data_IF_547880398113
#
_entry.id   IF_547880398113
#
_cell.length_a   1.000
_cell.length_b   1.000
_cell.length_c   1.000
_cell.angle_alpha   90.00
_cell.angle_beta   90.00
_cell.angle_gamma   90.00
#
_symmetry.space_group_name_H-M   'P 1'
#
loop_
_entity.id
_entity.type
_entity.pdbx_description
1 polymer ?
#
# COMPACT_ATOMS: atom_id res chain seq x y z
N UNK A 1 -4.61 17.59 12.83
CA UNK A 1 -4.44 17.82 10.89
C UNK A 1 -5.85 17.17 11.16
N UNK A 2 -6.80 18.08 10.43
CA UNK A 2 -8.62 17.48 9.60
C UNK A 2 -7.88 17.67 7.94
N UNK A 3 -8.10 16.97 7.48
CA UNK A 3 -8.33 17.09 6.08
C UNK A 3 -10.11 16.65 5.60
N UNK A 4 -10.19 18.23 4.73
CA UNK A 4 -11.41 18.11 4.23
C UNK A 4 -11.64 17.99 2.85
N UNK A 5 -12.42 17.10 2.40
CA UNK A 5 -12.44 17.05 1.06
C UNK A 5 -13.92 17.10 0.39
N UNK A 6 -13.85 17.99 -0.64
CA UNK A 6 -15.24 18.11 -1.13
C UNK A 6 -15.03 17.38 -2.58
N UNK A 7 -16.35 16.52 -2.60
CA UNK A 7 -16.66 15.61 -3.99
C UNK A 7 -17.58 15.79 -4.26
N UNK A 8 -17.63 16.47 -5.76
CA UNK A 8 -19.12 16.30 -6.85
C UNK A 8 -19.37 15.45 -7.41
N UNK A 9 -20.21 14.55 -6.89
CA UNK A 9 -20.83 13.16 -7.18
C UNK A 9 -22.31 13.46 -8.40
N UNK A 10 -22.34 13.13 -9.62
CA UNK A 10 -23.40 13.21 -10.49
C UNK A 10 -24.57 11.57 -9.41
N UNK A 11 -23.88 10.59 -9.21
CA UNK A 11 -24.37 9.56 -8.63
C UNK A 11 -23.48 9.24 -6.83
N UNK A 12 -24.58 8.51 -6.47
CA UNK A 12 -23.46 7.63 -5.03
C UNK A 12 -22.78 6.59 -5.12
N UNK A 13 -22.98 6.20 -6.44
CA UNK A 13 -22.19 4.85 -6.43
C UNK A 13 -20.81 5.20 -7.15
N UNK A 14 -20.92 6.64 -7.74
CA UNK A 14 -19.61 7.11 -8.41
C UNK A 14 -18.09 7.56 -6.99
N UNK A 15 -18.54 7.26 -5.43
CA UNK A 15 -17.75 7.46 -4.60
C UNK A 15 -17.04 5.84 -4.70
N UNK A 16 -17.69 4.64 -5.21
CA UNK A 16 -16.72 3.84 -4.97
C UNK A 16 -15.98 3.05 -6.36
N UNK A 17 -17.46 3.49 -7.40
CA UNK A 17 -16.97 2.97 -8.77
C UNK A 17 -16.90 4.35 -10.28
N UNK A 18 -15.96 4.61 -10.29
CA UNK A 18 -16.42 4.96 -11.70
C UNK A 18 -16.96 4.79 -12.40
N UNK A 19 -17.46 6.17 -13.49
CA UNK A 19 -18.51 5.96 -13.95
C UNK A 19 -17.97 6.89 -15.27
N UNK A 20 -17.95 6.48 -16.51
CA UNK A 20 -17.28 6.98 -17.81
C UNK A 20 -18.39 7.40 -18.32
N UNK A 21 -19.47 7.71 -18.72
CA UNK A 21 -21.25 7.83 -19.17
C UNK A 21 -21.24 9.76 -18.29
N UNK A 22 -21.08 9.34 -16.67
CA UNK A 22 -21.35 10.86 -16.31
C UNK A 22 -20.18 11.94 -16.01
N UNK A 23 -18.84 11.62 -16.75
CA UNK A 23 -17.80 12.49 -16.30
C UNK A 23 -18.03 12.40 -17.61
N UNK A 24 -17.42 14.67 -17.33
CA UNK A 24 -17.61 16.12 -17.74
C UNK A 24 -16.07 15.93 -17.87
N UNK A 25 -14.64 16.13 -18.74
CA UNK A 25 -13.43 16.15 -18.58
C UNK A 25 -13.75 17.83 -19.01
N UNK A 26 -14.93 18.56 -19.30
CA UNK A 26 -14.67 20.32 -19.10
C UNK A 26 -15.53 20.82 -17.64
N UNK A 27 -15.70 20.16 -17.10
CA UNK A 27 -16.11 20.63 -15.64
C UNK A 27 -14.93 20.04 -14.76
N UNK A 28 -14.46 21.41 -13.95
CA UNK A 28 -13.57 21.46 -13.29
C UNK A 28 -13.45 20.70 -12.03
N UNK A 29 -14.77 19.92 -11.34
CA UNK A 29 -15.04 19.64 -10.58
C UNK A 29 -15.42 18.54 -10.68
N UNK A 30 -14.97 17.67 -11.86
CA UNK A 30 -15.16 16.19 -12.43
C UNK A 30 -13.59 15.76 -11.60
N UNK A 31 -14.03 14.78 -10.74
CA UNK A 31 -12.88 13.58 -10.23
C UNK A 31 -11.86 12.92 -11.39
N UNK A 32 -12.74 12.53 -12.26
CA UNK A 32 -11.39 11.67 -13.39
C UNK A 32 -11.25 10.27 -12.77
N UNK A 33 -11.94 9.86 -11.32
CA UNK A 33 -11.74 8.54 -10.94
C UNK A 33 -12.99 8.93 -9.71
N UNK A 34 -13.00 7.30 -8.65
CA UNK A 34 -13.89 7.11 -8.04
C UNK A 34 -13.43 7.71 -6.24
N UNK A 35 -14.39 8.77 -6.37
CA UNK A 35 -14.38 9.17 -5.06
C UNK A 35 -13.33 8.92 -3.92
N UNK A 36 -13.32 7.41 -3.48
CA UNK A 36 -12.68 6.77 -2.80
C UNK A 36 -11.18 6.72 -3.19
N UNK A 37 -10.51 6.76 -4.09
CA UNK A 37 -9.26 6.59 -5.19
C UNK A 37 -8.83 7.88 -4.88
N UNK A 38 -9.90 8.75 -4.81
CA UNK A 38 -9.49 10.48 -4.57
C UNK A 38 -8.75 10.64 -3.30
N UNK A 39 -9.43 10.21 -2.78
CA UNK A 39 -9.61 10.56 -1.09
C UNK A 39 -8.00 9.25 -0.81
N UNK A 40 -8.08 8.45 -0.76
CA UNK A 40 -7.48 7.44 -0.49
C UNK A 40 -5.81 8.00 -1.22
N UNK A 41 -6.00 8.42 -2.55
CA UNK A 41 -4.59 9.21 -3.03
C UNK A 41 -3.72 10.12 -1.86
N UNK A 42 -4.73 11.04 -1.72
CA UNK A 42 -4.25 12.58 -0.66
C UNK A 42 -4.16 11.66 1.08
N UNK A 43 -4.43 10.94 1.64
CA UNK A 43 -4.25 10.28 2.77
C UNK A 43 -3.53 9.71 2.89
N UNK A 44 -2.85 9.03 1.85
CA UNK A 44 -2.17 7.63 1.43
C UNK A 44 -0.22 7.74 2.13
N UNK A 45 -0.45 9.62 2.30
CA UNK A 45 0.73 10.65 2.44
C UNK A 45 0.71 10.24 4.25
N UNK A 46 -0.20 10.29 4.59
CA UNK A 46 -0.21 10.11 6.09
C UNK A 46 -0.02 9.25 7.00
N UNK A 47 1.13 8.57 6.57
CA UNK A 47 1.33 7.35 7.23
C UNK A 47 1.49 7.14 8.58
N UNK A 48 2.27 7.87 9.41
CA UNK A 48 2.66 7.45 10.71
C UNK A 48 1.37 7.77 11.53
N UNK A 49 0.81 9.17 11.31
CA UNK A 49 -0.45 9.09 12.25
C UNK A 49 -1.72 9.87 10.94
N UNK A 50 -2.45 8.80 11.36
CA UNK A 50 -3.76 8.83 10.49
C UNK A 50 -5.05 10.29 10.73
N UNK A 51 -4.87 11.21 9.88
CA UNK A 51 -5.63 12.35 10.03
C UNK A 51 -6.90 11.77 10.02
N UNK A 52 -7.64 13.05 10.67
CA UNK A 52 -9.14 12.83 10.89
C UNK A 52 -9.86 13.32 9.30
N UNK A 53 -10.56 12.85 9.10
CA UNK A 53 -11.14 13.06 7.85
C UNK A 53 -12.33 13.54 8.11
N UNK A 54 -12.90 14.59 7.15
CA UNK A 54 -14.17 15.24 7.10
C UNK A 54 -14.50 15.54 5.09
N UNK A 55 -15.54 14.93 4.96
CA UNK A 55 -16.14 14.89 3.33
C UNK A 55 -17.45 14.91 3.14
N UNK A 56 -17.03 16.33 2.26
CA UNK A 56 -18.33 16.69 1.81
C UNK A 56 -19.00 16.31 0.54
N UNK A 57 -20.04 15.77 0.55
CA UNK A 57 -20.62 15.13 -0.77
C UNK A 57 -21.26 15.52 -1.56
N UNK A 58 -21.35 16.57 -2.52
CA UNK A 58 -22.35 17.32 -3.27
C UNK A 58 -22.86 16.27 -4.07
N UNK A 59 -24.54 16.39 -3.95
CA UNK A 59 -25.33 15.27 -4.98
C UNK A 59 -26.14 16.24 -5.58
N UNK A 60 -26.97 15.56 -7.04
CA UNK A 60 -27.85 16.31 -7.32
C UNK A 60 -29.06 16.38 -6.78
N UNK A 61 -29.58 17.17 -6.30
CA UNK A 61 -31.13 17.17 -4.96
C UNK A 61 -32.41 16.10 -5.67
N UNK A 62 -32.21 15.82 -6.92
CA UNK A 62 -33.42 14.43 -7.04
C UNK A 62 -32.84 13.43 -6.32
N UNK A 63 -31.76 13.06 -6.01
CA UNK A 63 -30.94 11.76 -6.19
C UNK A 63 -30.49 12.02 -4.33
N UNK A 64 -31.00 12.68 -3.46
CA UNK A 64 -30.76 12.77 -2.47
C UNK A 64 -31.73 12.41 -1.22
N UNK A 65 -31.88 11.02 -0.61
CA UNK A 65 -32.90 10.29 -0.06
C UNK A 65 -32.74 11.21 1.74
N UNK A 66 -33.30 10.83 2.69
CA UNK A 66 -33.60 11.25 3.84
C UNK A 66 -32.75 10.64 4.35
N UNK A 67 -32.17 9.11 3.85
CA UNK A 67 -31.20 8.04 4.84
C UNK A 67 -29.98 7.88 3.62
N UNK A 68 -29.97 8.92 2.62
CA UNK A 68 -28.77 8.79 1.81
C UNK A 68 -27.57 8.57 2.88
N UNK A 69 -26.78 9.84 3.50
CA UNK A 69 -25.96 10.19 3.92
C UNK A 69 -25.58 9.07 5.01
N UNK A 70 -26.65 8.44 5.81
CA UNK A 70 -26.26 6.65 6.67
C UNK A 70 -25.87 5.60 5.85
N UNK A 71 -27.27 5.74 4.48
CA UNK A 71 -26.80 4.65 3.35
C UNK A 71 -25.20 4.61 2.87
N UNK A 72 -24.25 6.10 2.75
CA UNK A 72 -23.22 5.87 1.96
C UNK A 72 -22.47 5.81 3.35
N UNK A 73 -22.62 6.33 4.39
CA UNK A 73 -21.14 6.63 5.73
C UNK A 73 -21.34 4.48 6.19
N UNK A 74 -22.56 3.80 5.74
CA UNK A 74 -22.15 2.90 6.01
C UNK A 74 -22.16 1.88 4.86
N UNK A 75 -22.35 1.87 3.68
CA UNK A 75 -21.10 1.81 2.43
C UNK A 75 -19.97 1.41 2.61
N UNK A 76 -19.39 3.26 3.18
CA UNK A 76 -17.94 3.11 3.19
C UNK A 76 -17.40 2.58 4.46
N UNK A 77 -17.86 2.29 5.61
CA UNK A 77 -17.65 1.63 6.41
C UNK A 77 -17.38 -0.06 6.30
N UNK A 78 -18.38 -0.83 5.20
CA UNK A 78 -18.09 -2.32 4.99
C UNK A 78 -17.17 -1.75 4.04
N UNK A 79 -17.05 -1.33 2.91
CA UNK A 79 -15.92 -1.03 2.30
C UNK A 79 -14.69 -0.59 2.03
N UNK A 80 -14.55 -0.05 3.22
CA UNK A 80 -13.37 -0.27 3.97
C UNK A 80 -12.93 -1.47 4.74
N UNK A 81 -13.74 -2.01 5.63
CA UNK A 81 -13.75 -2.95 6.55
C UNK A 81 -13.16 -4.28 5.42
N UNK A 82 -13.55 -4.65 4.12
CA UNK A 82 -13.33 -5.02 3.23
C UNK A 82 -11.89 -5.70 2.81
N UNK A 83 -11.34 -3.46 2.50
CA UNK A 83 -10.49 -3.60 2.03
C UNK A 83 -9.37 -3.76 3.15
N UNK A 84 -9.45 -3.62 4.70
CA UNK A 84 -8.59 -3.78 5.56
C UNK A 84 -8.55 -5.56 5.76
N UNK A 85 -9.24 -5.99 5.90
CA UNK A 85 -9.37 -7.89 5.43
C UNK A 85 -8.13 -8.00 4.20
N UNK A 86 -8.50 -7.52 3.06
CA UNK A 86 -7.83 -8.07 1.92
C UNK A 86 -6.48 -7.50 2.29
N UNK A 87 -6.20 -6.56 2.46
CA UNK A 87 -4.98 -5.55 3.20
C UNK A 87 -4.06 -6.55 4.08
N UNK A 88 -4.51 -7.10 4.97
CA UNK A 88 -4.55 -8.49 6.08
C UNK A 88 -3.86 -9.26 5.94
N UNK A 89 -4.51 -9.80 4.45
CA UNK A 89 -4.25 -11.44 3.76
C UNK A 89 -2.76 -10.85 3.26
N UNK A 90 -2.78 -10.06 1.88
CA UNK A 90 -1.41 -9.56 1.50
C UNK A 90 -0.39 -9.02 2.40
N UNK A 91 -0.57 -8.84 3.68
CA UNK A 91 0.11 -8.45 4.70
C UNK A 91 1.15 -9.93 5.39
N UNK A 92 0.09 -11.20 5.04
CA UNK A 92 0.43 -12.72 5.90
C UNK A 92 1.43 -13.50 4.60
N UNK A 93 0.20 -13.16 3.62
CA UNK A 93 1.28 -13.62 2.41
C UNK A 93 2.51 -13.08 1.85
N UNK A 94 2.87 -11.90 2.18
CA UNK A 94 3.95 -11.14 2.21
C UNK A 94 5.10 -11.80 2.94
N UNK A 95 4.43 -11.57 4.60
CA UNK A 95 5.63 -12.35 5.70
C UNK A 95 5.55 -13.90 5.21
N UNK A 96 5.09 -14.43 4.92
CA UNK A 96 5.25 -16.23 4.58
C UNK A 96 6.42 -16.24 3.25
N UNK A 97 6.36 -15.14 2.82
CA UNK A 97 6.91 -15.01 1.46
C UNK A 97 8.61 -14.85 1.50
N UNK A 98 8.37 -13.75 2.06
CA UNK A 98 9.81 -13.15 2.40
C UNK A 98 10.69 -13.90 4.05
N UNK A 99 9.64 -14.87 4.95
CA UNK A 99 10.21 -15.77 5.93
C UNK A 99 11.27 -16.71 4.88
N UNK A 100 10.70 -17.47 3.72
CA UNK A 100 11.14 -18.39 2.70
C UNK A 100 12.87 -17.71 2.37
N UNK A 101 12.32 -16.20 1.71
CA UNK A 101 13.89 -15.48 1.14
C UNK A 101 14.71 -14.97 2.53
N UNK A 102 14.04 -15.03 3.86
CA UNK A 102 15.32 -14.65 4.82
C UNK A 102 16.06 -16.08 4.93
N UNK A 103 15.04 -17.33 5.21
CA UNK A 103 15.55 -18.75 5.40
C UNK A 103 16.93 -18.74 4.23
N UNK A 104 16.47 -18.77 3.55
CA UNK A 104 17.67 -19.26 2.68
C UNK A 104 19.05 -18.08 2.30
N UNK A 105 18.36 -17.00 2.45
CA UNK A 105 20.38 -15.64 2.42
C UNK A 105 20.88 -16.36 4.50
N UNK A 106 20.03 -16.56 5.31
CA UNK A 106 20.76 -17.13 6.44
C UNK A 106 21.57 -18.63 5.74
N UNK A 107 20.74 -19.40 5.24
CA UNK A 107 21.48 -20.48 4.80
C UNK A 107 22.66 -19.60 4.13
N UNK A 108 22.62 -19.19 3.01
CA UNK A 108 23.88 -18.77 2.27
C UNK A 108 24.76 -18.05 3.97
N UNK A 109 24.49 -16.91 4.35
CA UNK A 109 25.72 -16.53 5.01
C UNK A 109 26.17 -17.40 5.77
N UNK A 110 25.22 -18.71 6.08
CA UNK A 110 25.89 -19.74 7.21
C UNK A 110 26.91 -20.46 6.62
N UNK A 111 26.50 -20.63 5.10
CA UNK A 111 27.12 -21.41 3.77
C UNK A 111 28.32 -20.78 3.79
N UNK A 112 28.55 -19.00 3.39
CA UNK A 112 30.09 -18.45 3.37
C UNK A 112 30.67 -18.78 4.55
N UNK A 113 30.33 -18.92 5.74
CA UNK A 113 31.27 -18.49 7.25
C UNK A 113 31.71 -19.38 7.62
N UNK A 114 31.37 -20.82 6.64
CA UNK A 114 31.27 -22.72 6.77
C UNK A 114 32.36 -22.62 5.56
N UNK A 115 32.82 -21.72 4.40
CA UNK A 115 33.46 -22.09 3.20
C UNK A 115 34.57 -21.20 3.61
N UNK A 116 34.62 -20.28 3.47
CA UNK A 116 35.36 -18.68 4.16
C UNK A 116 37.09 -19.66 4.41
N UNK A 117 36.46 -20.05 6.08
CA UNK A 117 38.16 -20.88 6.24
C UNK A 117 38.47 -22.09 5.59
N UNK A 118 38.22 -22.55 4.93
CA UNK A 118 38.31 -23.79 4.25
C UNK A 118 38.88 -23.63 2.47
N UNK A 119 37.85 -21.99 2.03
CA UNK A 119 38.60 -21.76 0.86
C UNK A 119 39.93 -20.92 1.27
N UNK A 120 40.20 -19.77 2.50
CA UNK A 120 41.32 -19.49 2.82
C UNK A 120 42.72 -19.94 3.02
N UNK A 121 42.31 -21.47 3.24
CA UNK A 121 43.39 -22.25 3.84
C UNK A 121 44.41 -22.91 3.09
N UNK A 122 45.76 -21.97 3.34
CA UNK A 122 46.83 -22.96 2.21
C UNK A 122 46.80 -24.49 1.75
N UNK A 123 46.42 -25.01 2.32
CA UNK A 123 46.14 -26.31 2.41
C UNK A 123 45.89 -27.30 1.40
N UNK A 124 44.77 -26.28 0.92
CA UNK A 124 43.19 -27.02 0.92
C UNK A 124 43.40 -26.53 -1.24
N UNK A 125 43.51 -25.16 -1.10
CA UNK A 125 43.43 -24.52 -2.18
C UNK A 125 45.05 -24.12 -2.28
N UNK A 126 45.67 -24.66 -3.14
CA UNK A 126 47.35 -24.04 -3.01
C UNK A 126 47.83 -22.92 -4.19
N UNK A 127 47.11 -23.03 -5.26
CA UNK A 127 46.99 -21.73 -5.91
C UNK A 127 46.21 -20.12 -5.57
N UNK A 128 46.73 -18.94 -5.36
CA UNK A 128 46.53 -18.07 -4.40
C UNK A 128 45.75 -17.18 -5.24
N UNK A 129 45.50 -17.51 -7.20
CA UNK A 129 44.50 -16.56 -7.76
C UNK A 129 43.31 -17.38 -7.64
N UNK A 130 43.42 -18.64 -7.84
CA UNK A 130 42.39 -19.13 -7.68
C UNK A 130 41.62 -19.49 -6.20
N UNK A 131 42.47 -19.11 -4.93
CA UNK A 131 41.47 -18.67 -3.71
C UNK A 131 41.07 -17.04 -3.90
N UNK A 132 41.62 -16.55 -4.24
CA UNK A 132 41.38 -14.75 -4.48
C UNK A 132 40.00 -14.90 -5.19
N UNK A 133 39.60 -15.16 -6.11
CA UNK A 133 38.50 -15.71 -7.03
C UNK A 133 37.76 -15.82 -6.40
N UNK A 134 37.46 -16.68 -5.73
CA UNK A 134 36.62 -17.79 -5.02
C UNK A 134 36.18 -17.37 -3.83
N UNK A 135 36.64 -16.44 -3.18
CA UNK A 135 36.12 -15.36 -2.41
C UNK A 135 35.48 -14.50 -2.87
N UNK A 136 36.11 -13.62 -3.78
CA UNK A 136 35.42 -12.42 -4.16
C UNK A 136 33.96 -12.72 -5.28
N UNK A 137 34.23 -14.16 -5.49
CA UNK A 137 33.05 -14.88 -5.54
C UNK A 137 31.73 -15.35 -4.87
N UNK A 138 32.37 -15.96 -3.95
CA UNK A 138 31.36 -15.74 -2.76
C UNK A 138 30.66 -14.86 -1.81
N UNK A 139 31.81 -14.01 -2.03
CA UNK A 139 31.34 -12.12 -1.27
C UNK A 139 30.05 -11.95 -2.34
N UNK A 140 30.38 -11.86 -3.71
CA UNK A 140 29.29 -11.05 -4.57
C UNK A 140 27.57 -11.95 -4.20
N UNK A 141 27.98 -13.38 -4.44
CA UNK A 141 27.09 -14.23 -4.10
C UNK A 141 26.31 -14.09 -3.26
N UNK A 142 27.31 -13.99 -1.62
CA UNK A 142 26.44 -13.59 -0.58
C UNK A 142 25.53 -12.22 -0.56
N UNK A 143 26.29 -11.19 -1.05
CA UNK A 143 25.72 -9.52 -1.26
C UNK A 143 24.53 -9.55 -1.93
N UNK A 144 24.00 -10.28 -2.96
CA UNK A 144 23.36 -11.16 -3.81
C UNK A 144 21.96 -11.73 -3.19
N UNK A 145 22.31 -13.09 -2.72
CA UNK A 145 21.70 -13.47 -1.75
C UNK A 145 21.01 -12.93 -0.67
N UNK A 146 21.57 -11.84 0.22
CA UNK A 146 21.32 -10.84 1.42
C UNK A 146 20.77 -9.49 0.69
N UNK A 147 20.65 -9.06 -0.27
CA UNK A 147 19.79 -7.68 -0.75
C UNK A 147 18.72 -8.07 -1.21
N UNK A 148 17.95 -9.66 -1.67
CA UNK A 148 16.30 -9.50 -1.65
C UNK A 148 15.79 -9.79 -0.33
N UNK A 149 16.34 -10.26 0.89
CA UNK A 149 15.36 -10.19 1.81
C UNK A 149 15.17 -8.82 2.52
N UNK A 150 16.52 -8.05 2.45
CA UNK A 150 17.04 -6.68 2.89
C UNK A 150 15.86 -5.65 2.09
N UNK A 151 15.45 -6.08 0.94
CA UNK A 151 14.73 -4.94 -0.28
C UNK A 151 13.16 -4.95 0.23
N UNK A 152 13.24 -6.50 0.44
CA UNK A 152 11.48 -6.55 1.10
C UNK A 152 11.24 -6.12 2.52
N UNK A 153 12.11 -6.76 3.40
CA UNK A 153 11.92 -5.86 4.39
C UNK A 153 12.36 -4.31 4.86
N UNK A 154 13.08 -3.45 4.10
CA UNK A 154 13.38 -2.32 4.15
C UNK A 154 11.78 -1.80 3.17
N UNK A 155 11.50 -2.13 2.33
CA UNK A 155 10.53 -1.67 1.31
C UNK A 155 9.49 -1.99 0.59
N UNK A 156 9.34 -2.84 0.84
CA UNK A 156 8.11 -3.77 0.51
C UNK A 156 7.23 -3.61 1.72
N UNK A 157 7.24 -3.84 2.87
CA UNK A 157 6.22 -3.65 3.71
C UNK A 157 5.75 -2.69 4.05
N UNK A 158 6.21 -0.99 3.55
CA UNK A 158 5.74 0.37 3.60
C UNK A 158 4.79 0.75 2.88
N UNK A 159 4.82 0.15 1.55
CA UNK A 159 3.23 0.56 1.30
C UNK A 159 2.30 -0.77 1.83
N UNK A 160 2.16 -1.77 2.20
CA UNK A 160 1.06 -2.04 2.91
C UNK A 160 0.45 -1.51 4.34
N UNK A 161 1.45 -0.96 5.15
CA UNK A 161 1.09 -0.37 6.14
C UNK A 161 0.53 1.18 5.58
N UNK A 162 1.04 2.43 4.66
CA UNK A 162 0.43 3.18 4.43
C UNK A 162 -0.92 2.36 3.69
N UNK A 163 -1.36 1.87 3.44
CA UNK A 163 -2.43 1.47 2.96
C UNK A 163 -3.77 1.23 3.86
N UNK A 164 -3.19 0.35 4.87
CA UNK A 164 -3.65 0.11 6.00
C UNK A 164 -4.04 1.05 6.66
N UNK A 165 -3.26 1.81 7.31
CA UNK A 165 -3.28 3.33 7.55
C UNK A 165 -4.35 4.27 7.51
N UNK A 166 -4.86 4.32 5.88
CA UNK A 166 -5.25 5.40 4.71
C UNK A 166 -7.02 4.57 5.18
N UNK A 167 -6.94 3.28 4.96
CA UNK A 167 -8.18 2.89 5.15
C UNK A 167 -8.93 2.80 6.29
N UNK A 168 -7.89 2.89 7.68
CA UNK A 168 -8.42 3.15 8.92
C UNK A 168 -9.08 4.14 8.96
N UNK A 169 -8.00 5.35 8.52
CA UNK A 169 -8.54 6.50 8.88
C UNK A 169 -10.16 7.20 8.17
N UNK A 170 -10.36 6.47 6.10
CA UNK A 170 -11.20 6.42 6.01
C UNK A 170 -12.54 5.92 6.54
N UNK A 171 -12.32 5.16 7.18
CA UNK A 171 -13.54 3.87 8.17
C UNK A 171 -13.96 4.85 8.71
N UNK A 172 -13.37 5.26 9.74
CA UNK A 172 -13.61 6.59 11.30
C UNK A 172 -13.97 7.66 10.25
N UNK A 173 -13.82 8.25 9.33
CA UNK A 173 -14.18 9.40 8.58
C UNK A 173 -15.73 10.23 8.90
N UNK A 174 -15.48 11.61 9.11
CA UNK A 174 -16.98 12.43 9.16
C UNK A 174 -17.70 12.30 7.51
N UNK A 175 -18.50 11.97 7.44
CA UNK A 175 -19.54 12.42 6.24
C UNK A 175 -20.62 13.32 6.07
N UNK A 176 -20.91 14.27 5.33
CA UNK A 176 -21.74 15.22 4.83
C UNK A 176 -22.10 14.85 3.59
N UNK A 177 -23.69 14.82 3.52
CA UNK A 177 -24.37 14.68 2.19
C UNK A 177 -25.06 16.32 1.63
N UNK A 178 -24.83 16.80 0.70
CA UNK A 178 -25.04 18.61 0.61
C UNK A 178 -26.10 18.50 -0.87
N UNK A 179 -26.55 19.41 -1.07
CA UNK A 179 -27.28 19.24 -2.09
C UNK A 179 -26.30 20.12 -3.39
N UNK A 180 -26.25 19.80 -4.38
CA UNK A 180 -25.13 20.39 -5.42
C UNK A 180 -26.12 21.66 -5.38
N UNK A 181 -25.60 22.70 -5.22
CA UNK A 181 -26.32 24.22 -5.80
C UNK A 181 -26.05 24.11 -7.38
N UNK A 182 -27.22 24.00 -8.36
CA UNK A 182 -26.93 24.67 -9.71
C UNK A 182 -26.64 25.98 -9.22
N UNK A 183 -25.31 26.46 -9.74
CA UNK A 183 -25.14 27.76 -10.87
C UNK A 183 -25.47 27.67 -12.08
#
# INVERSE_FOLDING_TARGET
>A
MTLEFDLYLQEPKELFVFDSQTYDPFDENALGEAGFDYIVARVIGFWLRAPRIATRVFLPPERITLDMQEKMRRAMRSWCDDLLIANRRERVEFIINNVIFFAVALLMLALNWWLQPVISNPQMVTDANLRSWLGYGLDILLWVAVWTPLSALLLEWFPLYRRHQAYRALRNMEMQVLPQTKD
#
